data_IF_168728999315
#
_entry.id   IF_168728999315
#
_cell.length_a   1.000
_cell.length_b   1.000
_cell.length_c   1.000
_cell.angle_alpha   90.00
_cell.angle_beta   90.00
_cell.angle_gamma   90.00
#
_symmetry.space_group_name_H-M   'P 1'
#
loop_
_entity.id
_entity.type
_entity.pdbx_description
1 polymer ?
#
# COMPACT_ATOMS: atom_id res chain seq x y z
N UNK A 1 13.40 -21.50 18.61
CA UNK A 1 12.99 -20.00 18.01
C UNK A 1 13.15 -20.02 16.55
N UNK A 2 11.46 -19.81 16.40
CA UNK A 2 11.70 -19.74 14.70
C UNK A 2 12.54 -18.97 13.80
N UNK A 3 13.31 -19.29 12.73
CA UNK A 3 14.06 -18.58 11.62
C UNK A 3 13.62 -18.43 10.50
N UNK A 4 13.74 -16.69 9.94
CA UNK A 4 12.73 -16.26 9.15
C UNK A 4 14.63 -16.45 7.73
N UNK A 5 14.34 -16.78 6.53
CA UNK A 5 15.19 -16.79 5.65
C UNK A 5 15.58 -15.29 4.84
N UNK A 6 14.29 -14.59 5.11
CA UNK A 6 13.88 -13.54 4.69
C UNK A 6 13.32 -12.66 5.24
N UNK A 7 13.32 -10.83 5.12
CA UNK A 7 12.32 -9.99 5.81
C UNK A 7 10.67 -10.25 5.08
N UNK A 8 11.04 -10.95 3.67
CA UNK A 8 9.22 -11.18 3.08
C UNK A 8 8.86 -11.94 4.04
N UNK A 9 9.20 -13.38 4.33
CA UNK A 9 8.72 -14.23 5.47
C UNK A 9 8.22 -13.85 6.57
N UNK A 10 8.84 -12.75 6.97
CA UNK A 10 8.54 -12.43 8.40
C UNK A 10 6.96 -11.26 7.93
N UNK A 11 7.37 -10.43 6.57
CA UNK A 11 6.19 -10.00 6.31
C UNK A 11 4.94 -11.08 6.19
N UNK A 12 5.07 -12.01 5.55
CA UNK A 12 3.66 -12.95 5.42
C UNK A 12 3.39 -13.51 6.56
N UNK A 13 4.41 -13.76 7.64
CA UNK A 13 4.13 -14.19 8.98
C UNK A 13 3.46 -12.97 9.41
N UNK A 14 3.59 -12.14 9.38
CA UNK A 14 2.58 -11.01 9.84
C UNK A 14 1.53 -10.83 9.50
N UNK A 15 1.43 -10.66 8.44
CA UNK A 15 -0.40 -10.84 7.54
C UNK A 15 -0.87 -12.16 7.91
N UNK A 16 -0.18 -13.35 8.22
CA UNK A 16 -0.81 -14.38 8.96
C UNK A 16 -1.59 -14.33 10.43
N UNK A 17 -0.75 -13.63 11.05
CA UNK A 17 -0.76 -13.39 12.31
C UNK A 17 -1.94 -12.41 12.58
N UNK A 18 -1.44 -11.46 11.99
CA UNK A 18 -2.88 -9.91 11.53
C UNK A 18 -4.49 -10.70 11.50
N UNK A 19 -3.98 -11.71 10.55
CA UNK A 19 -5.39 -12.40 9.82
C UNK A 19 -6.20 -13.50 11.26
N UNK A 20 -5.72 -14.35 11.89
CA UNK A 20 -5.62 -15.02 13.13
C UNK A 20 -6.07 -13.95 14.04
N UNK A 21 -5.48 -13.02 14.57
CA UNK A 21 -5.61 -12.35 15.58
C UNK A 21 -7.11 -11.38 15.69
N UNK A 22 -6.99 -10.60 14.56
CA UNK A 22 -8.06 -9.38 14.40
C UNK A 22 -8.60 -9.42 13.20
N UNK A 23 -8.65 -10.83 11.98
CA UNK A 23 -9.35 -10.99 11.64
C UNK A 23 -10.55 -9.88 10.53
N UNK A 24 -11.43 -9.85 10.69
CA UNK A 24 -12.48 -8.66 10.16
C UNK A 24 -11.76 -6.75 10.73
N UNK A 25 -11.37 -6.88 11.97
CA UNK A 25 -10.74 -5.64 12.20
C UNK A 25 -9.73 -5.31 11.33
N UNK A 26 -8.58 -6.00 11.11
CA UNK A 26 -7.64 -6.01 10.48
C UNK A 26 -7.91 -5.73 9.14
N UNK A 27 -7.81 -4.10 8.27
CA UNK A 27 -7.68 -3.86 7.03
C UNK A 27 -6.61 -3.92 6.14
N UNK A 28 -5.58 -4.91 5.23
CA UNK A 28 -4.31 -4.75 4.51
C UNK A 28 -4.65 -3.67 3.98
N UNK A 29 -3.44 -2.38 3.24
CA UNK A 29 -3.76 -1.89 2.92
C UNK A 29 -1.75 -1.88 1.93
N UNK A 30 -1.62 -0.76 1.26
CA UNK A 30 -0.24 -0.91 0.89
C UNK A 30 0.51 -1.72 -0.09
N UNK A 31 1.27 -1.72 -0.22
CA UNK A 31 2.48 -2.60 -0.63
C UNK A 31 2.12 -4.52 -0.66
N UNK A 32 1.86 -4.78 0.64
CA UNK A 32 1.35 -6.26 0.90
C UNK A 32 0.07 -6.23 0.26
N UNK A 33 -1.11 -5.47 0.31
CA UNK A 33 -2.62 -5.77 -0.43
C UNK A 33 -1.85 -5.92 -1.85
N UNK A 34 -1.24 -5.02 -2.43
CA UNK A 34 -0.72 -5.43 -3.86
C UNK A 34 -0.07 -6.47 -4.20
N UNK A 35 0.71 -7.19 -3.40
CA UNK A 35 1.71 -8.40 -3.26
C UNK A 35 0.26 -9.25 -3.81
N UNK A 36 -0.80 -9.39 -2.54
CA UNK A 36 -1.76 -10.15 -2.73
C UNK A 36 -2.74 -10.14 -4.00
N UNK A 37 -2.53 -9.34 -4.91
CA UNK A 37 -3.32 -8.95 -5.83
C UNK A 37 -2.19 -9.00 -7.55
N UNK A 38 -0.98 -9.99 -6.71
CA UNK A 38 0.12 -10.43 -7.60
C UNK A 38 1.14 -9.42 -8.33
N UNK A 39 1.22 -8.47 -7.93
CA UNK A 39 1.99 -7.13 -8.29
C UNK A 39 3.52 -7.44 -7.73
N UNK A 40 4.06 -7.84 -8.76
CA UNK A 40 5.80 -7.95 -8.39
C UNK A 40 6.49 -7.33 -7.68
N UNK A 41 6.35 -6.34 -7.18
CA UNK A 41 6.81 -5.42 -6.25
C UNK A 41 7.15 -5.30 -4.89
N UNK A 42 8.43 -5.66 -4.56
CA UNK A 42 8.46 -5.81 -2.99
C UNK A 42 8.30 -4.80 -2.43
N UNK A 43 8.34 -5.42 -1.18
CA UNK A 43 7.95 -4.08 -0.01
C UNK A 43 8.65 -4.81 1.25
N UNK A 44 8.84 -3.49 1.82
CA UNK A 44 9.54 -3.84 3.83
C UNK A 44 8.21 -3.27 4.71
N UNK A 45 7.11 -3.15 4.58
CA UNK A 45 6.80 -3.28 5.42
C UNK A 45 5.00 -3.40 5.21
N UNK A 46 4.05 -3.58 5.79
CA UNK A 46 3.04 -4.14 6.39
C UNK A 46 2.16 -2.79 6.67
N UNK A 47 1.57 -2.36 6.07
CA UNK A 47 -0.15 -1.41 6.41
C UNK A 47 -1.26 -2.07 6.71
N UNK A 48 -1.99 -1.34 7.75
CA UNK A 48 -3.31 -1.98 8.51
C UNK A 48 -3.92 0.02 8.10
N UNK A 49 -5.42 -0.41 8.04
CA UNK A 49 -6.41 0.46 8.83
C UNK A 49 -7.28 -0.55 9.33
N UNK A 50 -6.98 -0.67 10.94
CA UNK A 50 -8.01 -0.87 12.24
C UNK A 50 -9.52 -0.22 12.50
N UNK A 51 -10.37 -1.42 12.16
CA UNK A 51 -11.71 -0.87 12.43
C UNK A 51 -12.35 -1.37 13.71
N UNK A 52 -13.37 -1.31 13.85
CA UNK A 52 -13.97 0.19 14.21
C UNK A 52 -13.28 0.23 15.23
N UNK A 53 -12.39 1.75 15.12
CA UNK A 53 -11.48 1.73 16.34
C UNK A 53 -11.12 4.22 16.14
N UNK A 54 -12.07 4.25 17.22
CA UNK A 54 -11.59 5.99 17.15
C UNK A 54 -10.29 6.42 17.40
N UNK A 55 -9.55 5.65 18.14
CA UNK A 55 -8.36 5.94 18.34
C UNK A 55 -6.55 4.87 17.92
N UNK A 56 -6.16 5.56 17.64
CA UNK A 56 -4.44 5.11 17.34
C UNK A 56 -4.02 4.35 19.11
N UNK A 57 -4.71 4.83 20.14
CA UNK A 57 -4.15 4.08 21.24
C UNK A 57 -4.86 3.05 21.75
N UNK A 58 -5.83 2.78 21.24
CA UNK A 58 -7.07 1.57 21.60
C UNK A 58 -6.10 0.70 20.52
N UNK A 59 -6.16 0.70 19.18
CA UNK A 59 -5.73 -0.26 18.38
C UNK A 59 -3.92 -0.38 19.10
N UNK A 60 -3.16 0.61 19.05
CA UNK A 60 -1.55 0.58 20.15
C UNK A 60 -1.92 -0.64 21.39
N UNK A 61 -2.72 -0.73 22.37
CA UNK A 61 -3.20 -1.18 23.32
C UNK A 61 -3.23 -3.31 22.39
N UNK A 62 -4.01 -3.33 21.72
CA UNK A 62 -4.69 -4.95 21.20
C UNK A 62 -3.82 -5.02 20.05
N UNK A 63 -2.82 -4.34 19.34
CA UNK A 63 -1.56 -4.77 18.69
C UNK A 63 -0.65 -5.33 19.48
N UNK A 64 -0.05 -4.57 20.44
CA UNK A 64 0.93 -4.91 21.82
C UNK A 64 0.34 -5.84 22.68
N UNK A 65 -0.46 -6.18 23.10
CA UNK A 65 -0.90 -6.95 23.90
C UNK A 65 -0.76 -8.84 22.87
N UNK A 66 -1.45 -8.22 21.52
CA UNK A 66 -1.06 -9.83 21.03
C UNK A 66 0.39 -9.85 20.75
N UNK A 67 1.54 -8.83 19.98
CA UNK A 67 2.62 -9.28 19.98
C UNK A 67 3.67 -10.06 21.11
N UNK A 68 3.00 -9.18 22.11
CA UNK A 68 3.42 -9.63 23.36
C UNK A 68 3.37 -11.10 23.78
N UNK A 69 2.89 -12.07 23.50
CA UNK A 69 2.55 -13.51 23.52
C UNK A 69 3.03 -14.29 23.01
N UNK A 70 3.98 -13.51 21.80
CA UNK A 70 4.91 -14.33 20.94
C UNK A 70 6.00 -14.50 21.39
N UNK A 71 6.47 -15.92 21.76
CA UNK A 71 7.64 -15.96 22.46
C UNK A 71 8.81 -15.69 21.36
N UNK A 72 9.71 -14.81 21.82
CA UNK A 72 10.95 -14.86 20.94
C UNK A 72 11.09 -13.23 20.40
N UNK A 73 9.81 -13.12 20.06
CA UNK A 73 8.96 -11.76 19.10
C UNK A 73 9.29 -10.06 20.30
N UNK A 74 10.62 -9.41 19.75
CA UNK A 74 10.94 -8.05 20.12
C UNK A 74 10.04 -7.04 19.52
N UNK A 75 8.97 -5.98 19.61
CA UNK A 75 9.31 -4.75 19.18
C UNK A 75 9.16 -3.77 19.50
N UNK A 76 8.84 -2.45 19.24
CA UNK A 76 9.41 -1.07 19.67
C UNK A 76 7.81 -0.36 19.06
N UNK A 77 7.48 0.48 19.63
CA UNK A 77 6.23 1.02 18.99
C UNK A 77 6.69 2.49 19.26
N UNK A 78 5.79 3.45 18.05
CA UNK A 78 6.05 4.50 18.43
C UNK A 78 4.82 4.92 17.94
N UNK A 79 4.19 6.16 18.05
CA UNK A 79 3.04 6.84 17.35
C UNK A 79 3.20 8.07 17.62
N UNK A 80 2.69 8.88 16.12
CA UNK A 80 2.85 10.04 15.85
C UNK A 80 1.10 10.70 15.35
N UNK A 81 1.09 11.59 15.06
CA UNK A 81 -0.37 12.19 14.77
C UNK A 81 -0.75 11.44 12.91
N UNK A 82 0.00 10.80 12.25
CA UNK A 82 0.10 9.87 11.10
C UNK A 82 -0.47 8.82 11.25
N UNK A 83 0.30 8.02 12.01
CA UNK A 83 0.21 6.44 12.50
C UNK A 83 0.84 5.83 13.43
N UNK A 84 0.68 4.61 14.11
CA UNK A 84 1.20 4.16 14.35
C UNK A 84 2.04 3.61 14.25
N UNK A 85 3.31 3.18 14.29
CA UNK A 85 4.30 2.53 13.68
C UNK A 85 4.72 1.71 14.87
N UNK A 86 5.07 0.39 14.46
CA UNK A 86 5.66 -1.17 15.16
C UNK A 86 6.53 -1.39 14.81
N UNK A 87 7.73 -1.48 14.91
CA UNK A 87 9.23 -2.41 13.84
C UNK A 87 8.87 -3.53 15.01
N UNK A 88 9.27 -4.53 14.21
CA UNK A 88 9.19 -6.33 14.76
C UNK A 88 10.61 -6.53 14.25
N UNK A 89 11.34 -7.31 15.64
CA UNK A 89 12.44 -8.11 15.08
C UNK A 89 12.34 -9.41 15.53
N UNK A 90 11.65 -10.54 14.76
CA UNK A 90 11.46 -11.64 15.02
C UNK A 90 12.38 -12.98 13.94
N UNK A 91 12.72 -13.73 14.29
CA UNK A 91 13.13 -15.24 13.57
C UNK A 91 14.28 -14.27 12.71
N UNK A 92 15.65 -13.50 13.35
CA UNK A 92 16.26 -13.26 12.92
C UNK A 92 16.45 -11.81 11.93
N UNK A 93 15.05 -11.54 11.74
CA UNK A 93 14.76 -10.10 10.59
C UNK A 93 13.67 -9.47 11.16
N UNK A 94 13.99 -8.09 10.38
CA UNK A 94 13.23 -6.48 10.90
C UNK A 94 12.38 -6.39 9.88
N UNK A 95 10.95 -5.98 10.16
CA UNK A 95 10.01 -5.44 9.20
C UNK A 95 8.78 -4.31 10.01
N UNK A 96 8.89 -3.26 9.52
CA UNK A 96 7.63 -2.68 9.99
C UNK A 96 5.99 -2.47 9.41
N UNK A 97 5.49 -2.09 10.63
CA UNK A 97 3.68 -2.43 10.76
C UNK A 97 3.58 -0.89 10.81
N UNK A 98 2.70 -0.50 9.83
CA UNK A 98 2.02 0.77 10.14
C UNK A 98 0.41 0.62 10.19
N UNK A 99 -0.16 0.81 11.51
CA UNK A 99 -1.83 1.56 11.95
C UNK A 99 -1.73 2.72 11.89
N UNK A 100 -3.18 2.73 11.09
CA UNK A 100 -3.99 3.88 11.08
C UNK A 100 -5.67 3.14 11.42
N UNK A 101 -6.58 4.26 11.94
CA UNK A 101 -7.55 3.73 12.61
C UNK A 101 -8.92 4.49 11.83
N UNK A 102 -9.63 3.60 11.58
CA UNK A 102 -11.11 4.35 10.92
C UNK A 102 -12.13 3.62 11.74
N UNK A 103 -13.42 4.73 11.83
CA UNK A 103 -14.63 3.68 12.11
C UNK A 103 -15.26 2.40 10.79
N UNK A 104 -14.93 2.85 10.03
CA UNK A 104 -15.31 2.11 8.87
C UNK A 104 -14.40 2.13 7.76
N UNK A 105 -14.06 0.59 6.88
CA UNK A 105 -13.03 1.04 5.69
C UNK A 105 -13.55 0.07 4.32
N UNK A 106 -13.89 0.20 3.65
CA UNK A 106 -14.64 -0.80 2.24
C UNK A 106 -13.30 -1.84 2.23
N UNK A 107 -13.89 -2.87 2.24
CA UNK A 107 -12.80 -4.06 2.19
C UNK A 107 -13.26 -5.20 1.53
N UNK A 108 -12.82 -5.78 1.38
CA UNK A 108 -12.54 -6.95 0.38
C UNK A 108 -12.15 -8.43 1.04
N UNK A 109 -12.91 -9.68 0.74
CA UNK A 109 -12.00 -10.60 1.56
C UNK A 109 -10.88 -11.27 -0.08
N UNK A 110 -9.37 -11.71 0.55
CA UNK A 110 -8.83 -12.28 -0.25
C UNK A 110 -7.92 -13.46 0.77
N UNK A 111 -7.55 -14.43 -0.33
CA UNK A 111 -7.21 -15.54 0.44
C UNK A 111 -5.61 -14.63 0.82
N UNK A 112 -5.04 -15.33 1.97
CA UNK A 112 -3.33 -15.14 1.57
C UNK A 112 -2.80 -15.80 1.44
N UNK A 113 -3.19 -17.14 0.56
CA UNK A 113 -2.18 -18.59 -0.17
C UNK A 113 -0.79 -17.98 -0.59
N UNK A 114 -1.26 -16.92 -1.39
CA UNK A 114 -0.11 -16.73 -2.43
C UNK A 114 1.18 -16.11 -1.66
N UNK A 115 1.22 -15.48 -0.52
CA UNK A 115 2.02 -14.91 -0.07
C UNK A 115 2.73 -15.83 1.76
N UNK A 116 1.69 -16.73 2.27
CA UNK A 116 1.88 -17.35 3.22
C UNK A 116 2.42 -19.20 3.16
N UNK A 117 1.68 -19.15 1.90
CA UNK A 117 1.78 -21.03 1.52
C UNK A 117 3.18 -21.39 1.03
N UNK A 118 4.10 -20.32 0.52
CA UNK A 118 5.39 -20.73 -0.37
C UNK A 118 6.12 -21.10 0.98
N UNK A 119 5.43 -20.42 2.62
CA UNK A 119 7.03 -20.14 3.36
C UNK A 119 5.90 -21.28 4.42
N UNK A 120 5.25 -21.72 4.39
CA UNK A 120 4.49 -22.97 5.10
C UNK A 120 3.40 -22.88 6.18
N UNK A 121 3.11 -21.50 5.91
CA UNK A 121 2.10 -20.97 6.59
C UNK A 121 0.78 -21.56 5.86
N UNK A 122 -0.55 -21.20 6.91
CA UNK A 122 -1.91 -21.65 6.30
C UNK A 122 -2.33 -20.31 5.59
N UNK A 123 -3.03 -21.00 4.72
CA UNK A 123 -3.77 -19.74 3.66
C UNK A 123 -4.84 -19.27 4.37
N UNK A 124 -5.55 -18.13 5.05
CA UNK A 124 -6.21 -17.36 5.48
C UNK A 124 -6.82 -16.26 4.94
N UNK A 125 -8.07 -16.27 5.28
CA UNK A 125 -9.06 -15.20 4.55
C UNK A 125 -8.81 -13.59 5.31
N UNK A 126 -7.82 -12.84 4.65
CA UNK A 126 -7.41 -11.18 4.50
C UNK A 126 -7.84 -10.39 4.36
N UNK A 127 -8.83 -8.96 5.17
CA UNK A 127 -9.38 -8.19 4.20
C UNK A 127 -8.43 -7.15 3.91
N UNK A 128 -8.70 -6.80 2.62
CA UNK A 128 -7.87 -6.14 2.00
C UNK A 128 -8.79 -4.44 1.79
N UNK A 129 -8.19 -3.88 1.86
CA UNK A 129 -9.25 -2.33 1.27
C UNK A 129 -9.61 -2.29 -0.41
N UNK A 130 -10.94 -2.48 -0.17
CA UNK A 130 -11.00 -2.28 -1.50
C UNK A 130 -10.49 -1.58 -2.84
N UNK A 131 -10.66 -2.32 -3.85
CA UNK A 131 -9.08 -1.76 -5.05
C UNK A 131 -9.44 -0.58 -5.35
N UNK A 132 -10.82 -0.01 -5.88
CA UNK A 132 -11.05 1.29 -5.87
C UNK A 132 -11.14 1.88 -4.95
N UNK A 133 -10.94 2.06 -3.86
CA UNK A 133 -10.61 3.00 -2.62
C UNK A 133 -9.31 3.20 -2.22
N UNK A 134 -8.34 1.88 -2.60
CA UNK A 134 -6.73 1.92 -2.27
C UNK A 134 -6.26 2.53 -4.01
N UNK A 135 -7.13 2.35 -4.76
CA UNK A 135 -6.70 3.42 -5.99
C UNK A 135 -6.86 4.82 -5.92
N UNK A 136 -7.71 5.30 -5.58
CA UNK A 136 -7.83 7.00 -5.04
C UNK A 136 -6.99 7.38 -4.48
N UNK A 137 -6.76 6.07 -2.86
CA UNK A 137 -5.48 6.64 -2.33
C UNK A 137 -4.28 6.73 -2.51
N UNK A 138 -3.73 5.97 -3.76
CA UNK A 138 -2.47 6.09 -4.32
C UNK A 138 -2.54 6.88 -5.62
N UNK A 139 -3.47 7.86 -6.21
CA UNK A 139 -3.30 8.72 -6.57
C UNK A 139 -3.28 9.74 -5.85
N UNK A 140 -3.80 9.90 -4.92
CA UNK A 140 -4.04 11.29 -3.79
C UNK A 140 -2.35 11.19 -3.25
N UNK A 141 -1.82 10.11 -3.00
CA UNK A 141 -0.36 10.23 -2.37
C UNK A 141 0.56 10.54 -3.32
N UNK A 142 0.68 9.85 -4.61
CA UNK A 142 1.16 10.63 -5.43
C UNK A 142 1.25 11.45 -5.59
N UNK A 143 -0.15 12.60 -5.88
CA UNK A 143 -0.14 13.43 -6.46
C UNK A 143 0.83 14.80 -5.25
N UNK A 144 0.68 14.15 -3.80
CA UNK A 144 1.53 15.14 -2.62
C UNK A 144 2.72 14.78 -2.60
N UNK A 145 3.47 13.52 -3.25
CA UNK A 145 4.94 13.10 -3.17
C UNK A 145 5.50 13.07 -4.18
N UNK A 146 4.65 12.62 -5.28
CA UNK A 146 5.46 12.05 -6.93
C UNK A 146 6.51 10.90 -6.20
N UNK A 147 5.98 10.09 -5.90
CA UNK A 147 7.14 8.88 -5.57
C UNK A 147 6.79 7.66 -6.56
N UNK A 148 8.00 7.82 -7.41
CA UNK A 148 7.59 6.51 -8.59
C UNK A 148 6.96 5.22 -8.22
N UNK A 149 7.30 4.59 -6.68
CA UNK A 149 6.60 4.27 -6.40
C UNK A 149 5.37 3.76 -6.36
N UNK A 150 4.66 4.95 -5.94
CA UNK A 150 3.22 5.33 -6.40
C UNK A 150 2.63 5.51 -7.34
N UNK A 151 3.75 5.74 -8.30
CA UNK A 151 3.04 6.24 -10.05
C UNK A 151 3.18 4.51 -10.38
N UNK A 152 3.71 3.83 -10.29
CA UNK A 152 4.28 2.29 -10.02
C UNK A 152 3.42 1.52 -9.52
N UNK A 153 2.40 1.60 -8.40
CA UNK A 153 1.26 1.34 -7.94
C UNK A 153 -0.11 1.46 -8.65
N UNK A 154 0.08 2.44 -9.04
CA UNK A 154 -1.28 3.24 -10.08
C UNK A 154 -1.37 2.51 -11.29
N UNK A 155 0.15 2.64 -11.83
CA UNK A 155 0.29 1.57 -13.36
C UNK A 155 -0.50 0.05 -12.94
N UNK A 156 -0.01 -0.32 -11.94
CA UNK A 156 -0.74 -1.75 -11.35
C UNK A 156 -2.35 -2.00 -11.17
N UNK A 157 -2.84 -0.78 -10.52
CA UNK A 157 -4.19 -0.97 -10.69
C UNK A 157 -4.56 -0.41 -12.18
N UNK A 158 -4.68 -0.14 -12.63
CA UNK A 158 -4.99 0.60 -13.78
C UNK A 158 -5.12 -0.46 -15.12
N UNK A 159 -3.68 -1.21 -14.76
CA UNK A 159 -3.01 -2.19 -16.29
C UNK A 159 -3.07 -3.80 -15.81
N UNK A 160 -2.75 -3.82 -14.29
CA UNK A 160 -2.56 -5.66 -13.84
C UNK A 160 -4.39 -5.62 -13.44
N UNK A 161 -4.87 -4.82 -12.50
CA UNK A 161 -6.00 -5.17 -11.43
C UNK A 161 -6.70 -4.61 -12.42
N UNK A 162 -7.42 -3.79 -13.64
CA UNK A 162 -8.25 -3.31 -14.49
C UNK A 162 -9.67 -2.30 -13.80
N UNK A 163 -8.90 -1.79 -12.17
CA UNK A 163 -9.95 -1.25 -11.44
C UNK A 163 -9.85 0.16 -11.89
N UNK A 164 -10.95 0.49 -11.57
CA UNK A 164 -11.51 2.43 -11.29
C UNK A 164 -10.83 2.57 -10.00
N UNK A 165 -10.74 3.70 -10.13
CA UNK A 165 -10.57 4.73 -8.70
C UNK A 165 -11.52 5.15 -8.24
N UNK A 166 -12.48 4.87 -6.86
CA UNK A 166 -13.23 5.40 -6.33
C UNK A 166 -13.22 7.37 -6.51
N UNK A 167 -14.27 8.29 -7.32
CA UNK A 167 -13.88 9.06 -7.57
C UNK A 167 -14.46 10.04 -6.62
N UNK A 168 -15.33 9.80 -5.62
CA UNK A 168 -15.69 10.35 -4.62
C UNK A 168 -14.74 10.70 -3.56
N UNK A 169 -13.71 9.81 -3.33
CA UNK A 169 -12.76 9.43 -2.35
C UNK A 169 -11.81 10.30 -2.93
N UNK A 170 -11.23 10.92 -4.24
CA UNK A 170 -10.14 10.81 -5.23
C UNK A 170 -10.69 12.40 -5.16
N UNK A 171 -12.02 13.27 -5.33
CA UNK A 171 -12.26 14.27 -5.17
C UNK A 171 -12.09 14.98 -4.00
N UNK A 172 -12.32 14.28 -2.35
CA UNK A 172 -12.50 14.63 -1.38
C UNK A 172 -11.00 14.54 -1.06
N UNK A 173 -10.16 14.34 -1.46
CA UNK A 173 -8.65 13.58 -1.11
C UNK A 173 -7.89 15.18 -1.59
N UNK A 174 -7.95 15.42 -2.88
CA UNK A 174 -7.66 16.52 -3.79
C UNK A 174 -7.84 17.80 -3.41
N UNK A 175 -9.34 18.17 -2.47
CA UNK A 175 -9.41 19.13 -1.93
C UNK A 175 -8.98 19.24 -0.31
N UNK A 176 -8.37 18.18 0.26
CA UNK A 176 -7.62 18.50 1.53
C UNK A 176 -5.99 18.18 1.50
N UNK A 177 -5.44 18.02 -0.14
CA UNK A 177 -3.87 17.57 -0.58
C UNK A 177 -3.34 18.55 -0.12
N UNK A 178 -2.12 18.35 0.58
CA UNK A 178 -0.75 18.76 0.99
C UNK A 178 0.33 18.73 0.13
N UNK A 179 0.63 20.12 0.00
CA UNK A 179 2.30 20.17 -0.74
C UNK A 179 3.03 19.59 0.13
N UNK A 180 3.94 18.68 -0.53
CA UNK A 180 5.30 18.08 0.69
C UNK A 180 6.47 18.58 0.12
N UNK A 181 7.13 19.08 1.07
CA UNK A 181 8.49 19.64 0.62
C UNK A 181 8.15 20.71 -0.75
N UNK A 182 9.12 20.37 -1.63
CA UNK A 182 9.15 21.25 -2.88
C UNK A 182 8.18 20.95 -4.42
N UNK A 183 7.08 20.29 -3.76
CA UNK A 183 6.05 19.92 -4.37
C UNK A 183 5.16 20.17 -4.05
N UNK A 184 4.02 20.57 -5.87
CA UNK A 184 2.75 21.09 -5.52
C UNK A 184 1.86 20.54 -5.46
N UNK A 185 1.26 20.16 -4.43
CA UNK A 185 -0.31 19.33 -4.59
C UNK A 185 -1.39 19.67 -5.88
N UNK A 186 -1.58 19.16 -6.77
CA UNK A 186 -3.02 19.32 -7.16
C UNK A 186 -4.28 19.69 -6.26
N UNK A 187 -5.06 20.65 -6.37
CA UNK A 187 -6.21 20.39 -5.86
C UNK A 187 -7.47 20.50 -6.62
N UNK A 188 -7.31 20.23 -8.14
CA UNK A 188 -8.73 19.98 -8.57
C UNK A 188 -8.20 18.70 -9.38
N UNK A 189 -9.56 18.15 -10.70
CA UNK A 189 -9.13 16.63 -11.16
C UNK A 189 -8.19 17.19 -12.15
N UNK A 190 -8.59 18.51 -13.13
CA UNK A 190 -7.72 18.93 -13.90
C UNK A 190 -6.70 19.04 -14.06
N UNK A 191 -5.96 19.99 -13.10
CA UNK A 191 -4.93 20.22 -12.59
C UNK A 191 -3.59 18.75 -12.23
N UNK A 192 -4.45 17.84 -11.39
CA UNK A 192 -3.88 16.28 -11.94
C UNK A 192 -4.10 16.05 -12.78
N UNK A 193 -4.65 15.57 -13.63
CA UNK A 193 -4.33 15.09 -14.91
C UNK A 193 -2.95 15.53 -15.71
N UNK A 194 -3.08 16.74 -15.82
CA UNK A 194 -2.23 17.85 -16.18
C UNK A 194 -1.04 17.35 -15.47
N UNK A 195 -1.02 17.14 -14.64
CA UNK A 195 0.51 17.00 -13.66
C UNK A 195 0.64 15.69 -13.53
N UNK A 196 -0.01 14.62 -14.09
CA UNK A 196 0.38 13.60 -14.46
C UNK A 196 0.71 13.17 -16.11
N UNK A 197 -0.23 13.99 -16.91
CA UNK A 197 0.30 13.82 -18.01
C UNK A 197 1.77 14.15 -18.59
N UNK A 198 1.96 15.68 -17.99
CA UNK A 198 3.50 15.90 -18.00
C UNK A 198 4.37 15.26 -17.20
N UNK A 199 4.34 14.26 -16.16
CA UNK A 199 5.07 13.31 -15.77
C UNK A 199 5.39 12.00 -16.64
N UNK A 200 3.89 11.32 -17.19
CA UNK A 200 4.08 10.15 -18.34
C UNK A 200 4.87 10.93 -19.45
N UNK A 201 4.46 12.04 -20.32
CA UNK A 201 5.39 12.33 -21.39
C UNK A 201 7.11 12.54 -21.37
N UNK A 202 7.40 13.37 -20.02
CA UNK A 202 8.76 12.87 -19.86
C UNK A 202 9.57 11.94 -19.37
N UNK A 203 8.80 10.75 -18.79
CA UNK A 203 9.44 9.57 -18.13
C UNK A 203 10.35 8.89 -19.17
N UNK A 204 11.53 8.95 -18.39
CA UNK A 204 12.90 8.04 -18.95
C UNK A 204 12.55 6.38 -17.64
N UNK A 205 14.19 5.74 -19.02
CA UNK A 205 14.34 4.50 -17.77
C UNK A 205 15.40 5.21 -16.53
N UNK A 206 16.04 6.37 -16.59
CA UNK A 206 16.41 7.34 -15.54
C UNK A 206 15.20 7.69 -14.28
N UNK A 207 14.14 7.76 -14.51
CA UNK A 207 13.50 7.79 -13.52
C UNK A 207 12.74 6.74 -12.57
N UNK A 208 13.02 5.37 -12.88
CA UNK A 208 13.15 4.58 -12.55
C UNK A 208 13.74 4.01 -10.86
N UNK A 209 14.90 4.62 -11.01
CA UNK A 209 16.08 4.85 -9.91
C UNK A 209 15.20 3.82 -8.21
N UNK A 210 14.45 5.03 -8.63
CA UNK A 210 13.91 4.45 -6.51
C UNK A 210 12.92 2.86 -6.53
N UNK A 211 12.37 2.22 -7.70
CA UNK A 211 12.38 1.27 -8.33
C UNK A 211 13.07 0.08 -8.11
N UNK A 212 14.70 0.29 -8.31
CA UNK A 212 15.54 -0.65 -8.64
C UNK A 212 15.53 -1.70 -7.25
N UNK A 213 15.59 -1.17 -6.05
CA UNK A 213 15.28 -2.51 -4.87
C UNK A 213 14.28 -2.99 -4.78
N UNK A 214 13.23 -2.25 -5.51
CA UNK A 214 11.68 -3.06 -5.30
C UNK A 214 11.04 -3.69 -6.94
N UNK A 215 11.93 -4.09 -7.32
CA UNK A 215 11.29 -4.79 -8.85
C UNK A 215 12.99 -5.64 -8.88
N UNK A 216 12.53 -6.72 -9.71
CA UNK A 216 13.62 -7.80 -10.63
C UNK A 216 14.08 -6.93 -11.96
N UNK A 217 15.19 -7.33 -12.42
CA UNK A 217 15.84 -6.82 -13.23
C UNK A 217 14.89 -6.68 -14.99
N UNK A 218 13.90 -7.86 -14.84
CA UNK A 218 12.87 -8.23 -15.77
C UNK A 218 12.04 -7.34 -15.62
N UNK A 219 11.17 -6.61 -14.64
CA UNK A 219 10.19 -6.24 -15.10
C UNK A 219 10.55 -4.73 -14.55
N UNK A 220 11.80 -3.87 -14.47
CA UNK A 220 11.99 -2.39 -15.01
C UNK A 220 12.25 -2.72 -16.72
N UNK A 221 13.06 -3.85 -17.41
CA UNK A 221 13.35 -3.64 -18.70
C UNK A 221 12.06 -2.68 -19.58
N UNK A 222 12.18 -1.60 -19.98
CA UNK A 222 11.40 -1.44 -21.07
C UNK A 222 9.81 -1.05 -20.21
N UNK A 223 10.18 -0.35 -19.04
CA UNK A 223 9.06 -0.18 -17.72
C UNK A 223 8.45 1.24 -18.50
N UNK A 224 9.40 2.12 -18.86
CA UNK A 224 8.83 3.33 -19.23
C UNK A 224 7.84 3.17 -20.73
N UNK A 225 7.77 2.50 -21.57
CA UNK A 225 7.21 1.81 -22.76
C UNK A 225 6.06 1.34 -22.18
N UNK A 226 5.30 0.72 -21.33
CA UNK A 226 4.41 0.23 -20.03
C UNK A 226 3.92 1.26 -19.30
N UNK A 227 4.47 1.67 -18.98
CA UNK A 227 3.56 3.07 -17.68
C UNK A 227 3.22 4.32 -18.57
N UNK A 228 4.18 4.36 -19.38
CA UNK A 228 3.42 5.86 -20.00
C UNK A 228 2.20 6.02 -20.74
N UNK A 229 1.79 4.69 -21.78
CA UNK A 229 0.59 4.88 -22.16
C UNK A 229 -0.25 4.10 -21.17
N UNK A 230 -0.23 3.69 -20.18
CA UNK A 230 -1.43 3.25 -18.82
C UNK A 230 -1.34 4.78 -18.63
N UNK A 231 -0.63 5.37 -17.70
CA UNK A 231 -0.71 6.84 -17.09
C UNK A 231 -1.37 7.64 -17.96
N UNK A 232 -1.44 7.40 -19.25
CA UNK A 232 -2.18 8.51 -20.17
C UNK A 232 -3.65 8.12 -20.76
N UNK A 233 -3.82 6.64 -20.83
CA UNK A 233 -5.08 6.17 -20.85
C UNK A 233 -5.64 6.18 -19.33
N UNK A 234 -5.68 6.44 -18.22
CA UNK A 234 -6.13 6.85 -16.84
C UNK A 234 -6.40 8.11 -16.65
N UNK A 235 -5.33 9.15 -17.28
CA UNK A 235 -6.07 10.45 -17.64
C UNK A 235 -7.09 10.84 -18.57
N UNK A 236 -7.12 10.18 -19.27
CA UNK A 236 -8.21 10.20 -20.61
C UNK A 236 -9.75 9.49 -19.61
N UNK A 237 -9.84 8.30 -19.28
CA UNK A 237 -10.92 8.09 -18.12
C UNK A 237 -11.29 8.89 -16.52
N UNK A 238 -10.02 9.50 -16.41
CA UNK A 238 -10.15 10.83 -15.06
C UNK A 238 -10.96 12.06 -15.88
N UNK A 239 -10.53 12.31 -16.71
CA UNK A 239 -11.27 13.64 -17.57
C UNK A 239 -12.92 13.36 -18.09
N UNK A 240 -12.99 11.89 -18.50
CA UNK A 240 -14.41 11.25 -18.63
C UNK A 240 -15.47 11.58 -17.85
N UNK A 241 -14.73 10.75 -16.33
CA UNK A 241 -15.29 10.89 -15.47
C UNK A 241 -15.98 12.57 -14.58
N UNK A 242 -15.56 13.69 -15.08
CA UNK A 242 -15.76 15.25 -14.71
C UNK A 242 -16.48 15.54 -15.34
N UNK A 243 -17.20 14.76 -16.56
CA UNK A 243 -18.23 15.23 -17.52
C UNK A 243 -19.74 14.76 -17.06
#
# INVERSE_FOLDING_TARGET
MEKFESTEVLLAWIVDFFADKFGNSAILKGGMSLRLMHSPRYTNDVDYIFIPFDSKKDAKSLVEGALSQVDGLKFESTMNSKALRIVVDFGGQSAQIEINTEKECPSIPMSSSLLTTPYGHPARIVRVMEPGVAFAHKIAAWNERELMRDLYDIYQYESLFRSSPRMDILLQRLKKARSYRNIVAAKSLEALVEKMRRVADNMTEDSFAELVPLLDSTELAGLSFRMRPAIIALCDKLEKASI
#
